data_IF_800120760976
#
_entry.id   IF_800120760976
#
_cell.length_a   1.000
_cell.length_b   1.000
_cell.length_c   1.000
_cell.angle_alpha   90.00
_cell.angle_beta   90.00
_cell.angle_gamma   90.00
#
_symmetry.space_group_name_H-M   'P 1'
#
loop_
_entity.id
_entity.type
_entity.pdbx_description
1 polymer ?
#
# COMPACT_ATOMS: atom_id res chain seq x y z
N UNK A 1 1.18 -6.55 -34.35
CA UNK A 1 1.41 -5.72 -33.11
C UNK A 1 0.36 -7.11 -32.74
N UNK A 2 1.10 -7.15 -31.39
CA UNK A 2 0.38 -8.01 -30.32
C UNK A 2 -1.16 -6.63 -29.80
N UNK A 3 -2.50 -7.28 -29.48
CA UNK A 3 -3.42 -6.25 -29.05
C UNK A 3 -3.15 -6.51 -28.17
N UNK A 4 -3.67 -4.87 -27.53
CA UNK A 4 -3.19 -4.48 -25.71
C UNK A 4 -4.29 -5.25 -25.29
N UNK A 5 -4.12 -6.19 -24.15
CA UNK A 5 -4.36 -6.63 -23.30
C UNK A 5 -6.15 -5.75 -23.05
N UNK A 6 -7.27 -5.88 -22.97
CA UNK A 6 -8.73 -5.35 -22.41
C UNK A 6 -7.73 -4.78 -20.88
N UNK A 7 -8.54 -3.62 -21.06
CA UNK A 7 -8.51 -2.75 -19.05
C UNK A 7 -8.89 -3.96 -18.60
N UNK A 8 -10.01 -4.57 -17.98
CA UNK A 8 -10.87 -5.42 -17.56
C UNK A 8 -10.08 -5.93 -17.36
N UNK A 9 -9.49 -7.29 -17.99
CA UNK A 9 -8.16 -7.96 -17.73
C UNK A 9 -7.18 -7.34 -16.66
N UNK A 10 -6.63 -6.46 -16.92
CA UNK A 10 -5.73 -5.47 -15.96
C UNK A 10 -6.28 -5.56 -14.63
N UNK A 11 -7.64 -5.36 -14.65
CA UNK A 11 -8.45 -4.90 -13.45
C UNK A 11 -7.95 -5.98 -12.69
N UNK A 12 -8.52 -7.57 -13.25
CA UNK A 12 -8.82 -8.59 -12.70
C UNK A 12 -6.95 -8.96 -12.31
N UNK A 13 -6.33 -8.89 -12.81
CA UNK A 13 -4.49 -9.25 -12.98
C UNK A 13 -4.23 -8.74 -11.60
N UNK A 14 -4.09 -7.56 -11.64
CA UNK A 14 -3.74 -6.32 -10.66
C UNK A 14 -4.65 -5.81 -9.72
N UNK A 15 -5.45 -5.84 -9.40
CA UNK A 15 -7.04 -5.30 -8.39
C UNK A 15 -6.39 -5.12 -7.33
N UNK A 16 -6.24 -6.70 -6.86
CA UNK A 16 -6.11 -7.82 -5.40
C UNK A 16 -4.99 -7.00 -5.09
N UNK A 17 -4.11 -6.55 -5.65
CA UNK A 17 -2.49 -6.49 -5.23
C UNK A 17 -2.48 -4.99 -5.19
N UNK A 18 -3.23 -3.78 -5.39
CA UNK A 18 -3.32 -2.44 -5.82
C UNK A 18 -4.51 -2.13 -4.42
N UNK A 19 -5.39 -3.17 -4.10
CA UNK A 19 -6.14 -2.94 -3.14
C UNK A 19 -5.20 -2.80 -1.67
N UNK A 20 -4.59 -4.33 -1.51
CA UNK A 20 -3.74 -4.62 -0.80
C UNK A 20 -2.48 -3.60 -0.42
N UNK A 21 -2.18 -2.70 -1.53
CA UNK A 21 -1.14 -1.62 -1.47
C UNK A 21 -1.92 -0.58 -0.80
N UNK A 22 -3.30 0.23 -1.54
CA UNK A 22 -3.87 0.92 -0.90
C UNK A 22 -4.39 0.93 0.86
N UNK A 23 -4.62 -0.54 1.30
CA UNK A 23 -5.00 -0.89 2.45
C UNK A 23 -3.37 -0.26 3.44
N UNK A 24 -2.35 -1.03 2.95
CA UNK A 24 -1.21 -0.47 3.91
C UNK A 24 -0.40 0.87 3.26
N UNK A 25 -0.81 1.68 2.88
CA UNK A 25 -0.68 2.96 2.34
C UNK A 25 -1.85 4.24 2.90
N UNK A 26 -2.87 4.36 2.98
CA UNK A 26 -3.87 4.53 3.32
C UNK A 26 -4.92 4.31 4.55
N UNK A 27 -4.80 3.26 4.91
CA UNK A 27 -5.80 2.55 5.91
C UNK A 27 -6.87 2.26 5.21
N UNK A 28 -7.33 1.23 6.38
CA UNK A 28 -9.05 0.79 6.02
C UNK A 28 -10.16 1.76 4.89
N UNK A 29 -10.10 3.04 5.72
CA UNK A 29 -10.94 3.95 5.12
C UNK A 29 -11.18 4.74 3.98
N UNK A 30 -9.53 4.56 3.55
CA UNK A 30 -9.61 5.62 2.09
C UNK A 30 -8.95 4.21 1.46
N UNK A 31 -8.98 3.15 1.61
CA UNK A 31 -8.14 2.09 0.64
C UNK A 31 -8.94 1.99 -0.69
N UNK A 32 -10.54 1.45 -0.41
CA UNK A 32 -11.58 1.00 -1.71
C UNK A 32 -11.73 2.42 -2.58
N UNK A 33 -11.60 3.97 -1.87
CA UNK A 33 -11.25 5.06 -3.24
C UNK A 33 -10.31 5.10 -3.64
N UNK A 34 -9.25 5.10 -2.62
CA UNK A 34 -7.87 4.75 -3.52
C UNK A 34 -8.10 3.87 -4.22
N UNK A 35 -8.29 3.12 -4.54
CA UNK A 35 -8.31 2.05 -5.61
C UNK A 35 -9.04 1.89 -6.91
N UNK A 36 -10.33 2.50 -6.30
CA UNK A 36 -11.24 3.15 -7.41
C UNK A 36 -10.82 4.20 -8.15
N UNK A 37 -9.91 5.49 -7.78
CA UNK A 37 -9.43 6.06 -8.38
C UNK A 37 -7.97 6.16 -9.23
N UNK A 38 -7.15 5.01 -8.93
CA UNK A 38 -6.26 4.46 -9.70
C UNK A 38 -6.41 3.60 -10.68
N UNK A 39 -7.50 2.72 -10.69
CA UNK A 39 -8.20 2.32 -12.06
C UNK A 39 -9.02 2.88 -12.92
N UNK A 40 -9.76 4.22 -12.23
CA UNK A 40 -10.06 5.15 -12.99
C UNK A 40 -9.09 6.18 -14.01
N UNK A 41 -7.98 6.51 -13.10
CA UNK A 41 -6.99 7.24 -13.93
C UNK A 41 -6.04 6.39 -14.88
N UNK A 42 -6.21 5.24 -14.36
CA UNK A 42 -5.19 4.22 -15.12
C UNK A 42 -6.06 3.45 -16.35
N UNK A 43 -7.04 3.56 -16.22
CA UNK A 43 -8.16 3.47 -17.78
C UNK A 43 -8.04 4.50 -18.71
N UNK A 44 -8.04 6.06 -18.45
CA UNK A 44 -7.94 7.01 -19.02
C UNK A 44 -6.36 6.79 -19.93
N UNK A 45 -5.51 6.17 -19.22
CA UNK A 45 -4.07 6.75 -19.23
C UNK A 45 -3.65 5.41 -20.07
N UNK A 46 -4.30 4.00 -19.95
CA UNK A 46 -3.83 3.28 -20.37
C UNK A 46 -3.53 3.29 -22.22
N UNK A 47 -3.85 3.47 -23.13
CA UNK A 47 -4.34 3.75 -24.30
C UNK A 47 -2.64 4.19 -24.92
N UNK A 48 -2.16 5.14 -23.77
CA UNK A 48 -0.65 5.58 -24.18
C UNK A 48 0.44 5.01 -23.06
N UNK A 49 0.05 4.17 -22.34
CA UNK A 49 1.25 2.97 -21.89
C UNK A 49 2.01 2.34 -22.75
N UNK A 50 3.17 2.77 -22.89
CA UNK A 50 4.39 1.94 -23.53
C UNK A 50 4.35 0.17 -23.62
N UNK A 51 4.21 -0.12 -25.19
CA UNK A 51 4.50 -1.66 -24.80
C UNK A 51 5.65 -2.00 -24.55
N UNK A 52 5.78 -3.27 -23.42
CA UNK A 52 6.87 -3.71 -22.68
C UNK A 52 6.63 -2.60 -21.21
N UNK A 53 5.74 -2.23 -20.87
CA UNK A 53 5.89 -1.53 -19.85
C UNK A 53 5.06 -2.06 -18.48
N UNK A 54 6.57 -2.31 -16.96
CA UNK A 54 5.93 -2.92 -15.96
C UNK A 54 4.28 -2.44 -15.21
N UNK A 55 3.30 -2.97 -16.02
CA UNK A 55 2.03 -2.65 -15.57
C UNK A 55 1.91 -2.59 -14.13
N UNK A 56 2.40 -3.23 -13.35
CA UNK A 56 2.35 -3.76 -11.88
C UNK A 56 2.79 -1.96 -11.31
N UNK A 57 3.91 -1.64 -11.69
CA UNK A 57 5.12 -0.36 -11.06
C UNK A 57 4.46 0.65 -11.45
N UNK A 58 3.54 0.50 -12.68
CA UNK A 58 2.93 1.86 -13.27
C UNK A 58 1.67 2.23 -12.54
N UNK A 59 0.63 1.31 -12.49
CA UNK A 59 -0.24 1.28 -11.31
C UNK A 59 0.06 1.18 -10.10
N UNK A 60 1.05 1.03 -9.40
CA UNK A 60 1.12 1.37 -8.05
C UNK A 60 2.07 2.59 -7.97
N UNK A 61 2.72 3.36 -8.85
CA UNK A 61 2.63 4.88 -8.98
C UNK A 61 1.65 5.63 -9.07
N UNK A 62 0.70 5.09 -9.82
CA UNK A 62 -0.39 6.07 -9.90
C UNK A 62 -1.30 6.04 -8.40
N UNK A 63 -1.45 4.60 -7.48
CA UNK A 63 -1.70 4.75 -6.34
C UNK A 63 -1.27 5.28 -5.50
N UNK A 64 0.35 5.34 -5.32
CA UNK A 64 1.14 6.17 -4.66
C UNK A 64 0.69 7.60 -4.70
N UNK A 65 0.68 8.30 -6.15
CA UNK A 65 0.08 9.67 -6.19
C UNK A 65 -0.51 10.20 -5.90
N UNK A 66 -2.07 9.28 -5.97
CA UNK A 66 -2.99 9.19 -5.29
C UNK A 66 -3.01 9.42 -3.77
N UNK A 67 -2.62 8.43 -3.26
CA UNK A 67 -2.53 8.58 -1.85
C UNK A 67 -1.65 9.52 -0.56
N UNK A 68 -0.49 10.42 -1.86
CA UNK A 68 -0.12 11.59 -1.31
C UNK A 68 -0.86 12.77 -0.89
N UNK A 69 -1.89 12.85 -2.59
CA UNK A 69 -3.09 13.63 -2.58
C UNK A 69 -4.00 13.82 -1.28
N UNK A 70 -4.72 12.25 -1.18
CA UNK A 70 -5.45 12.33 0.04
C UNK A 70 -4.96 12.37 1.49
N UNK A 71 -4.23 12.30 1.42
CA UNK A 71 -3.24 12.60 2.64
C UNK A 71 -2.53 13.88 2.98
N UNK A 72 -2.42 14.68 2.05
CA UNK A 72 -2.40 15.72 1.92
C UNK A 72 -3.75 16.78 1.68
N UNK A 73 -4.84 16.25 1.32
CA UNK A 73 -6.42 16.94 1.74
C UNK A 73 -6.89 16.82 3.01
N UNK A 74 -6.27 15.34 3.58
CA UNK A 74 -7.19 15.44 4.80
C UNK A 74 -6.30 16.38 5.59
N UNK A 75 -4.83 16.65 5.60
CA UNK A 75 -4.81 17.51 6.45
C UNK A 75 -4.90 19.10 6.44
N UNK A 76 -4.45 19.17 5.04
CA UNK A 76 -5.49 20.87 4.64
C UNK A 76 -7.27 21.26 5.41
N UNK A 77 -7.56 20.14 5.50
CA UNK A 77 -9.16 20.02 5.96
C UNK A 77 -9.46 19.64 6.85
N UNK A 78 -7.95 18.87 8.26
CA UNK A 78 -8.32 18.90 9.19
C UNK A 78 -8.35 20.09 10.53
N UNK A 79 -9.88 20.76 10.39
CA UNK A 79 -10.36 21.22 11.84
C UNK A 79 -9.53 20.56 12.78
N UNK A 80 -9.00 21.59 14.15
CA UNK A 80 -8.27 20.71 15.22
C UNK A 80 -9.98 20.08 16.06
N UNK A 81 -9.58 18.91 16.25
CA UNK A 81 -10.80 17.70 17.08
C UNK A 81 -9.91 17.70 17.90
N UNK A 82 -10.17 17.90 19.32
CA UNK A 82 -9.48 17.15 20.44
C UNK A 82 -9.54 16.21 20.49
N UNK A 83 -9.80 15.19 19.88
CA UNK A 83 -9.90 13.08 20.13
C UNK A 83 -9.35 12.41 18.69
N UNK A 84 -8.40 12.09 18.75
CA UNK A 84 -8.00 11.09 17.65
C UNK A 84 -9.40 10.26 17.57
N UNK A 85 -9.55 9.66 16.42
CA UNK A 85 -10.92 8.83 16.23
C UNK A 85 -10.63 7.58 16.76
N UNK A 86 -11.87 6.94 17.72
CA UNK A 86 -11.79 5.85 18.15
C UNK A 86 -10.61 4.34 17.85
N UNK A 87 -10.68 4.17 18.34
CA UNK A 87 -10.20 2.52 17.69
C UNK A 87 -11.19 1.85 17.51
N UNK A 88 -11.39 1.35 16.48
CA UNK A 88 -12.00 0.02 16.36
C UNK A 88 -11.66 -1.16 16.47
N UNK A 89 -12.18 -1.37 17.73
CA UNK A 89 -12.33 -3.04 18.15
C UNK A 89 -13.54 -3.75 16.40
N UNK A 90 -12.66 -4.59 15.91
CA UNK A 90 -13.03 -6.04 15.03
C UNK A 90 -14.30 -6.23 15.50
N UNK A 91 -15.51 -5.86 14.64
CA UNK A 91 -16.23 -7.04 14.47
C UNK A 91 -16.00 -8.08 14.12
N UNK A 92 -15.56 -9.20 14.55
CA UNK A 92 -16.22 -10.41 14.47
C UNK A 92 -16.29 -11.41 13.66
N UNK A 93 -14.79 -11.20 12.73
CA UNK A 93 -14.82 -11.73 10.95
C UNK A 93 -13.26 -12.34 11.85
N UNK A 94 -13.28 -13.75 11.82
CA UNK A 94 -12.15 -14.64 11.94
C UNK A 94 -11.01 -14.41 10.81
N UNK A 95 -10.53 -12.88 11.03
CA UNK A 95 -8.97 -12.94 10.01
C UNK A 95 -8.03 -13.81 10.57
N UNK A 96 -7.59 -14.06 9.38
CA UNK A 96 -6.37 -15.43 9.03
C UNK A 96 -5.05 -14.64 9.35
N UNK A 97 -4.96 -13.59 10.48
CA UNK A 97 -3.59 -12.46 10.58
C UNK A 97 -3.29 -11.48 9.82
N UNK A 98 -4.14 -11.29 8.56
CA UNK A 98 -3.86 -10.73 7.49
C UNK A 98 -3.93 -9.26 7.74
N UNK A 99 -5.46 -8.97 8.23
CA UNK A 99 -5.37 -6.96 8.50
C UNK A 99 -5.07 -7.14 9.60
N UNK A 100 -4.17 -8.24 10.65
CA UNK A 100 -3.03 -7.89 11.82
C UNK A 100 -1.65 -7.33 11.23
N UNK A 101 -1.45 -8.35 10.14
CA UNK A 101 -0.42 -7.43 9.10
C UNK A 101 -0.27 -6.23 8.62
N UNK A 102 -1.26 -5.77 7.68
CA UNK A 102 -1.37 -4.71 7.25
C UNK A 102 -1.66 -3.67 7.96
N UNK A 103 -2.49 -4.11 9.29
CA UNK A 103 -2.67 -2.51 10.31
C UNK A 103 -1.44 -2.22 10.58
N UNK A 104 -0.23 -3.33 10.92
CA UNK A 104 1.18 -3.24 11.25
C UNK A 104 1.69 -2.40 10.88
N UNK A 105 1.62 -2.85 9.25
CA UNK A 105 2.42 -2.31 7.92
C UNK A 105 2.11 -0.95 8.37
N UNK A 106 0.74 -0.83 8.50
CA UNK A 106 0.60 0.77 8.38
C UNK A 106 0.88 1.65 9.72
N UNK A 107 1.37 0.58 10.55
CA UNK A 107 2.00 1.84 11.93
C UNK A 107 3.20 2.16 11.62
N UNK A 108 4.21 1.86 10.69
CA UNK A 108 5.16 1.52 9.77
C UNK A 108 5.84 3.23 9.51
N UNK A 109 6.75 3.93 9.36
CA UNK A 109 7.34 4.99 9.15
C UNK A 109 7.01 5.14 7.41
N UNK A 110 6.31 6.45 6.89
CA UNK A 110 6.46 6.40 5.35
C UNK A 110 7.23 5.27 4.89
N UNK A 111 8.50 5.81 4.96
CA UNK A 111 9.50 5.36 4.02
C UNK A 111 9.45 3.96 3.57
N UNK A 112 9.86 3.25 5.20
CA UNK A 112 9.35 2.19 5.52
C UNK A 112 8.32 1.68 5.40
N UNK A 113 7.33 2.01 4.94
CA UNK A 113 5.48 1.61 4.69
C UNK A 113 5.51 1.66 3.35
N UNK A 114 6.06 2.10 2.75
CA UNK A 114 5.83 1.94 0.91
C UNK A 114 6.96 0.70 0.65
N UNK A 115 8.01 1.02 0.94
CA UNK A 115 9.39 0.59 0.68
C UNK A 115 8.48 -1.47 0.93
N UNK A 116 8.34 -1.53 1.85
CA UNK A 116 7.56 -3.47 2.47
C UNK A 116 6.72 -3.49 2.02
N UNK A 117 5.42 -2.30 1.60
CA UNK A 117 3.93 -2.52 0.65
C UNK A 117 4.47 -2.71 -0.76
N UNK A 118 5.48 -1.64 -1.49
CA UNK A 118 5.69 -2.03 -2.82
C UNK A 118 6.53 -3.13 -3.52
N UNK A 119 7.45 -3.72 -2.27
CA UNK A 119 8.55 -4.49 -2.94
C UNK A 119 7.27 -5.98 -2.53
N UNK A 120 6.98 -6.19 -0.97
CA UNK A 120 6.56 -7.63 -0.87
C UNK A 120 4.85 -8.00 -1.05
N UNK A 121 4.06 -6.76 -1.20
CA UNK A 121 2.79 -6.60 -1.56
C UNK A 121 2.18 -6.80 -3.04
N UNK A 122 3.42 -5.86 -3.28
CA UNK A 122 3.22 -5.84 -5.01
C UNK A 122 4.96 -6.34 -5.87
N UNK A 123 5.24 -6.82 -5.81
CA UNK A 123 6.64 -7.67 -6.11
C UNK A 123 7.87 -6.47 -6.44
N UNK A 124 7.91 -5.29 -6.35
CA UNK A 124 8.11 -4.38 -7.16
C UNK A 124 9.69 -4.36 -6.70
N UNK A 125 11.00 -4.21 -7.77
CA UNK A 125 11.95 -4.50 -7.03
C UNK A 125 12.46 -2.94 -7.24
N UNK A 126 13.40 -3.00 -5.83
CA UNK A 126 14.08 -1.79 -5.52
C UNK A 126 14.20 -0.52 -6.12
N UNK A 127 14.70 -0.46 -7.57
CA UNK A 127 14.92 0.48 -8.23
C UNK A 127 13.61 0.91 -8.96
N UNK A 128 12.16 0.50 -8.83
CA UNK A 128 11.13 0.84 -9.21
C UNK A 128 10.50 1.49 -7.89
N UNK A 129 10.63 1.49 -7.08
CA UNK A 129 10.67 1.56 -5.55
C UNK A 129 10.85 2.84 -5.59
N UNK A 130 12.27 3.33 -5.84
CA UNK A 130 13.13 4.18 -5.48
C UNK A 130 12.59 5.65 -6.78
N UNK A 131 12.49 5.04 -7.81
CA UNK A 131 11.38 6.02 -9.18
C UNK A 131 10.47 6.05 -8.46
N UNK A 132 9.48 5.32 -7.86
CA UNK A 132 8.43 5.95 -7.23
C UNK A 132 8.10 6.97 -6.11
N UNK A 133 9.10 6.53 -5.00
CA UNK A 133 8.98 7.19 -3.84
C UNK A 133 10.30 8.05 -3.62
N UNK A 134 11.04 8.30 -4.60
CA UNK A 134 12.38 9.68 -4.98
C UNK A 134 13.58 8.26 -3.83
N UNK A 135 14.54 8.85 -4.24
CA UNK A 135 16.01 8.55 -3.94
C UNK A 135 16.66 7.76 -4.37
N UNK A 136 17.53 6.56 -3.98
CA UNK A 136 18.29 5.71 -4.41
C UNK A 136 17.71 4.20 -4.21
N UNK A 137 18.11 2.99 -5.14
CA UNK A 137 17.88 1.49 -4.73
C UNK A 137 18.40 0.91 -3.35
N UNK A 138 19.31 1.54 -2.91
CA UNK A 138 20.11 1.01 -1.75
C UNK A 138 19.24 2.26 -0.80
N UNK A 139 18.86 2.97 -0.79
CA UNK A 139 17.88 4.17 0.64
C UNK A 139 16.54 3.06 0.43
N UNK A 140 15.87 2.49 -0.82
CA UNK A 140 14.60 2.12 -0.78
C UNK A 140 15.14 0.71 0.04
N UNK A 141 16.10 0.03 -0.29
CA UNK A 141 16.34 -1.40 0.38
C UNK A 141 16.22 -1.25 1.92
N UNK A 142 17.08 0.02 1.91
CA UNK A 142 17.96 0.12 3.61
C UNK A 142 16.09 0.26 4.61
N UNK A 143 15.29 1.25 3.41
CA UNK A 143 13.76 1.32 4.66
C UNK A 143 13.22 -0.16 4.88
N UNK A 144 13.11 -1.02 3.39
CA UNK A 144 12.72 -1.85 3.51
C UNK A 144 12.86 -2.66 4.08
N UNK A 145 14.06 -3.32 4.84
CA UNK A 145 15.13 -4.06 5.69
C UNK A 145 14.55 -3.38 7.14
N UNK A 146 14.82 -2.03 7.29
CA UNK A 146 13.92 -1.81 8.48
C UNK A 146 12.88 -1.98 9.15
N UNK A 147 11.79 -1.55 7.80
CA UNK A 147 10.81 -1.71 7.97
C UNK A 147 10.39 -3.61 8.42
N UNK A 148 10.89 -4.77 7.34
CA UNK A 148 10.47 -5.69 7.96
C UNK A 148 11.13 -6.26 9.63
N UNK A 149 12.24 -5.21 9.73
CA UNK A 149 12.88 -5.19 11.59
C UNK A 149 11.92 -4.97 12.39
N UNK A 150 10.98 -4.00 12.33
CA UNK A 150 10.53 -3.37 13.01
C UNK A 150 9.10 -4.37 13.00
N UNK A 151 8.43 -4.50 12.17
CA UNK A 151 7.13 -5.99 11.90
C UNK A 151 7.70 -7.31 12.77
N UNK A 152 8.68 -7.82 12.20
CA UNK A 152 9.23 -8.41 13.36
C UNK A 152 8.74 -8.33 14.82
N UNK A 153 9.35 -7.23 15.41
CA UNK A 153 9.73 -6.60 16.59
C UNK A 153 8.05 -6.91 17.25
N UNK A 154 7.34 -5.96 16.51
CA UNK A 154 5.41 -5.81 16.86
C UNK A 154 4.86 -7.61 17.02
N UNK A 155 5.36 -7.37 16.21
CA UNK A 155 4.62 -8.95 15.52
C UNK A 155 4.82 -10.43 16.32
N UNK A 156 6.47 -10.29 16.82
CA UNK A 156 6.38 -11.31 17.75
C UNK A 156 6.08 -11.01 19.30
N UNK A 157 5.64 -9.97 19.82
CA UNK A 157 4.86 -9.53 20.81
C UNK A 157 4.03 -10.42 21.16
N UNK A 158 2.54 -10.73 20.24
CA UNK A 158 2.12 -11.57 20.85
C UNK A 158 2.07 -13.07 20.94
N UNK A 159 3.52 -13.35 21.17
CA UNK A 159 3.67 -14.86 21.53
C UNK A 159 3.92 -15.13 22.43
N UNK A 160 4.37 -14.01 23.21
CA UNK A 160 4.73 -14.23 24.72
C UNK A 160 3.94 -14.34 25.78
N UNK A 161 2.23 -13.72 25.85
CA UNK A 161 1.78 -13.51 26.36
C UNK A 161 0.55 -14.92 26.23
N UNK A 162 0.70 -15.97 25.45
CA UNK A 162 -0.40 -17.41 25.58
C UNK A 162 0.48 -18.67 26.39
N UNK A 163 1.20 -18.31 27.57
CA UNK A 163 1.52 -19.18 28.67
C UNK A 163 0.86 -18.95 29.72
N UNK A 164 -0.04 -19.85 30.09
CA UNK A 164 -1.14 -20.79 31.04
C UNK A 164 -0.45 -20.53 32.57
N UNK A 165 -1.38 -20.46 33.57
CA UNK A 165 -2.14 -22.03 34.13
C UNK A 165 -3.90 -21.96 33.98
#
# INVERSE_FOLDING_TARGET
>A
MEPRKPFEAIVQEHGPTVLRVCRAVLGPHDAEDGWSETFLSALQAYPELPPGANVEAWLVTIAHRKAIDLVRSRNRRAVPVEEPPERHSRLGIPDDGQAELLDAVGQLPPKQRQAVAYHYLAGLPYKDIAAIVGGTPDAARRAGADGIKALRTVLAAPLLTGGTP
#
